data_IF_823647538558
#
_entry.id   IF_823647538558
#
_cell.length_a   1.000
_cell.length_b   1.000
_cell.length_c   1.000
_cell.angle_alpha   90.00
_cell.angle_beta   90.00
_cell.angle_gamma   90.00
#
_symmetry.space_group_name_H-M   'P 1'
#
loop_
_entity.id
_entity.type
_entity.pdbx_description
1 polymer ?
#
# COMPACT_ATOMS: atom_id res chain seq x y z
N UNK A 1 -15.40 6.28 -2.45
CA UNK A 1 -15.49 5.27 -3.10
C UNK A 1 -14.83 4.93 -3.76
N UNK A 2 -13.80 4.28 -2.59
CA UNK A 2 -12.20 3.87 -3.92
C UNK A 2 -12.88 2.68 -4.77
N UNK A 3 -13.40 2.58 -6.09
CA UNK A 3 -13.56 2.06 -7.20
C UNK A 3 -12.03 1.72 -8.20
N UNK A 4 -11.28 0.36 -7.29
CA UNK A 4 -9.69 0.03 -8.15
C UNK A 4 -10.04 1.24 -9.66
N UNK A 5 -8.82 1.18 -9.96
CA UNK A 5 -8.60 1.93 -11.52
C UNK A 5 -6.99 1.51 -11.55
N UNK A 6 -6.43 0.15 -11.51
CA UNK A 6 -5.90 -0.90 -12.46
C UNK A 6 -6.17 -1.49 -13.39
N UNK A 7 -5.99 -1.42 -14.61
CA UNK A 7 -6.08 -2.12 -15.97
C UNK A 7 -5.36 -3.34 -15.83
N UNK A 8 -5.80 -4.48 -16.38
CA UNK A 8 -5.42 -5.93 -16.74
C UNK A 8 -4.26 -6.27 -17.57
N UNK A 9 -3.23 -5.87 -17.32
CA UNK A 9 -2.37 -6.44 -18.45
C UNK A 9 -2.23 -8.23 -19.37
N UNK A 10 -2.23 -8.46 -20.18
CA UNK A 10 -2.67 -9.77 -21.10
C UNK A 10 -2.15 -11.07 -20.30
N UNK A 11 -2.32 -11.95 -20.06
CA UNK A 11 -2.19 -12.91 -20.08
C UNK A 11 -2.37 -14.02 -21.28
N UNK A 12 -1.16 -14.12 -21.77
CA UNK A 12 -0.96 -15.04 -22.80
C UNK A 12 -0.25 -16.32 -22.46
N UNK A 13 -1.14 -17.61 -21.73
CA UNK A 13 -0.89 -19.10 -22.03
C UNK A 13 -0.14 -19.73 -22.52
N UNK A 14 0.86 -20.20 -22.64
CA UNK A 14 1.43 -20.77 -23.62
C UNK A 14 1.95 -21.91 -23.33
N UNK A 15 0.96 -23.51 -23.46
CA UNK A 15 1.42 -24.81 -22.99
C UNK A 15 2.38 -25.51 -23.24
N UNK A 16 3.69 -25.63 -22.72
CA UNK A 16 4.48 -26.40 -23.69
C UNK A 16 4.72 -27.24 -22.71
N UNK A 17 4.70 -28.51 -22.83
CA UNK A 17 4.82 -29.76 -21.81
C UNK A 17 6.09 -30.33 -22.11
N UNK A 18 6.98 -30.51 -21.10
CA UNK A 18 8.15 -32.12 -20.95
C UNK A 18 9.35 -31.40 -19.88
N UNK A 19 9.28 -32.59 -19.25
CA UNK A 19 11.00 -32.56 -18.52
C UNK A 19 10.60 -32.12 -17.34
N UNK A 20 10.56 -32.98 -16.19
CA UNK A 20 11.34 -32.83 -14.98
C UNK A 20 12.27 -33.19 -14.87
N UNK A 21 13.38 -32.16 -14.06
CA UNK A 21 14.69 -31.86 -13.65
C UNK A 21 14.70 -32.30 -11.96
N UNK A 22 14.91 -33.27 -11.61
CA UNK A 22 15.41 -33.05 -10.26
C UNK A 22 16.48 -32.05 -9.61
N UNK A 23 16.06 -30.64 -9.52
CA UNK A 23 16.95 -29.63 -8.76
C UNK A 23 16.86 -30.20 -7.26
N UNK A 24 18.13 -30.07 -6.81
CA UNK A 24 18.57 -30.04 -5.18
C UNK A 24 19.10 -28.30 -5.44
N UNK A 25 17.70 -27.75 -5.44
CA UNK A 25 17.58 -26.28 -5.22
C UNK A 25 18.14 -25.80 -3.47
N UNK A 26 19.31 -25.12 -3.24
CA UNK A 26 19.47 -24.44 -2.33
C UNK A 26 18.39 -23.44 -1.85
N UNK A 27 17.41 -23.84 -1.21
CA UNK A 27 16.36 -22.80 -0.94
C UNK A 27 17.04 -21.50 -0.65
N UNK A 28 17.59 -20.66 -1.52
CA UNK A 28 17.64 -19.32 -1.05
C UNK A 28 16.14 -18.72 -0.28
N UNK A 29 16.26 -18.92 1.14
CA UNK A 29 15.47 -17.89 1.65
C UNK A 29 15.42 -16.34 1.11
N UNK A 30 14.71 -16.50 0.20
CA UNK A 30 14.42 -14.59 -0.37
C UNK A 30 14.01 -14.22 1.22
N UNK A 31 14.72 -13.64 1.34
CA UNK A 31 14.61 -12.58 2.79
C UNK A 31 13.20 -11.61 2.47
N UNK A 32 12.39 -12.17 3.68
CA UNK A 32 10.98 -11.27 3.07
C UNK A 32 11.09 -10.41 3.50
N UNK A 33 10.55 -8.86 2.99
CA UNK A 33 10.14 -8.08 3.23
C UNK A 33 9.60 -7.56 4.60
N UNK A 34 10.09 -7.20 5.52
CA UNK A 34 9.20 -6.17 6.41
C UNK A 34 8.01 -5.19 5.64
N UNK A 35 6.87 -5.42 6.03
CA UNK A 35 5.80 -4.62 5.73
C UNK A 35 5.01 -3.54 6.22
N UNK A 36 4.81 -2.37 6.94
CA UNK A 36 4.81 -1.46 7.26
C UNK A 36 3.35 -1.14 6.95
N UNK A 37 2.76 -0.95 8.12
CA UNK A 37 0.93 -0.78 8.23
C UNK A 37 0.47 0.39 8.91
N UNK A 38 0.14 1.33 8.23
CA UNK A 38 -0.47 2.84 9.06
C UNK A 38 -2.14 2.90 8.99
N UNK A 39 -2.92 2.81 9.92
CA UNK A 39 -4.23 4.08 9.36
C UNK A 39 -3.69 5.32 8.60
N UNK A 40 -4.33 5.65 7.60
CA UNK A 40 -4.18 7.01 6.88
C UNK A 40 -5.66 7.10 6.65
N UNK A 41 -6.64 6.59 7.12
CA UNK A 41 -8.15 7.58 6.95
C UNK A 41 -8.81 6.40 8.54
N UNK A 42 -9.89 7.26 9.12
CA UNK A 42 -10.89 6.71 9.81
C UNK A 42 -11.79 7.79 10.03
N UNK A 43 -12.71 6.62 9.88
CA UNK A 43 -14.12 6.90 9.70
C UNK A 43 -14.83 6.39 10.61
N UNK A 44 -15.20 7.48 11.33
CA UNK A 44 -15.90 7.29 12.78
C UNK A 44 -15.04 6.80 13.95
N UNK A 45 -15.10 5.97 14.76
CA UNK A 45 -14.01 5.32 15.33
C UNK A 45 -13.77 4.10 15.46
N UNK A 46 -12.10 3.70 15.70
CA UNK A 46 -11.70 2.39 15.83
C UNK A 46 -12.18 1.55 16.96
N UNK A 47 -12.80 0.17 17.04
CA UNK A 47 -13.03 -0.18 18.01
C UNK A 47 -11.72 -0.66 18.98
N UNK A 48 -10.51 -0.77 18.33
CA UNK A 48 -9.11 -1.69 18.60
C UNK A 48 -8.26 -0.38 19.12
N UNK A 49 -8.96 1.42 18.87
CA UNK A 49 -8.34 2.73 19.63
C UNK A 49 -7.17 3.15 18.08
N UNK A 50 -7.17 2.53 17.45
CA UNK A 50 -6.09 2.79 16.53
C UNK A 50 -6.03 4.41 16.26
N UNK A 51 -4.89 5.03 16.04
CA UNK A 51 -4.80 5.93 15.79
C UNK A 51 -3.51 5.92 14.60
N UNK A 52 -4.18 7.55 13.19
CA UNK A 52 -3.18 7.55 12.24
C UNK A 52 -1.95 7.60 12.38
N UNK A 53 -1.59 8.15 13.61
CA UNK A 53 0.14 7.69 14.01
C UNK A 53 0.44 6.68 14.54
N UNK A 54 -0.47 5.50 14.43
CA UNK A 54 -0.19 4.13 14.68
C UNK A 54 1.13 3.52 13.75
N UNK A 55 1.58 2.47 13.81
CA UNK A 55 2.61 1.86 12.89
C UNK A 55 2.76 0.76 13.39
N UNK A 56 2.25 -0.15 12.59
CA UNK A 56 2.39 -1.55 12.49
C UNK A 56 3.08 -2.13 11.51
N UNK A 57 4.00 -3.22 11.81
CA UNK A 57 4.54 -4.48 10.74
C UNK A 57 4.28 -5.76 10.96
N UNK A 58 4.24 -6.51 9.63
CA UNK A 58 4.18 -7.09 9.09
C UNK A 58 5.83 -8.42 8.75
N UNK A 59 6.11 -9.11 9.80
CA UNK A 59 6.96 -9.93 9.21
C UNK A 59 6.77 -11.26 9.28
N UNK A 60 7.71 -12.13 8.09
CA UNK A 60 6.96 -13.60 8.04
C UNK A 60 5.12 -13.91 7.85
N UNK A 61 4.53 -13.18 7.10
CA UNK A 61 3.23 -12.36 7.83
C UNK A 61 2.34 -12.82 8.93
N UNK A 62 3.30 -12.74 9.96
CA UNK A 62 2.81 -12.22 10.98
C UNK A 62 3.08 -10.60 11.44
N UNK A 63 1.63 -10.29 12.11
CA UNK A 63 1.53 -8.93 12.58
C UNK A 63 2.58 -8.50 13.22
N UNK A 64 3.61 -7.83 14.17
CA UNK A 64 4.15 -7.38 14.89
C UNK A 64 3.38 -5.98 15.55
N UNK A 65 3.33 -5.60 16.56
CA UNK A 65 2.39 -4.55 16.77
C UNK A 65 3.72 -4.12 18.00
N UNK A 66 5.17 -3.63 17.88
CA UNK A 66 5.80 -3.36 19.46
C UNK A 66 5.26 -2.46 20.15
N UNK A 67 4.23 -1.74 19.99
CA UNK A 67 3.81 -1.05 21.25
C UNK A 67 2.08 -1.01 21.67
N UNK A 68 1.18 -1.89 21.15
CA UNK A 68 0.27 -2.66 21.16
C UNK A 68 -0.24 -3.67 21.19
N UNK A 69 -0.85 -3.93 22.08
CA UNK A 69 -1.15 -6.06 22.13
C UNK A 69 -2.50 -6.16 21.22
N UNK A 70 -3.31 -5.33 20.87
CA UNK A 70 -5.18 -5.39 20.56
C UNK A 70 -4.39 -4.90 19.38
N UNK A 71 -4.41 -5.17 18.01
CA UNK A 71 -4.93 -4.86 16.82
C UNK A 71 -5.94 -5.57 16.85
N UNK A 72 -6.79 -4.95 15.96
CA UNK A 72 -8.20 -6.25 15.35
C UNK A 72 -7.90 -7.15 14.89
N UNK A 73 -7.71 -8.79 15.27
CA UNK A 73 -7.78 -9.83 14.91
C UNK A 73 -8.60 -10.01 13.06
N UNK A 74 -9.76 -9.27 13.44
CA UNK A 74 -10.59 -9.36 12.32
C UNK A 74 -10.21 -8.66 11.45
N UNK A 75 -9.49 -7.19 11.72
CA UNK A 75 -8.67 -6.78 10.26
C UNK A 75 -7.68 -7.15 9.67
N UNK A 76 -6.95 -8.39 10.21
CA UNK A 76 -5.45 -8.73 9.63
C UNK A 76 -6.13 -10.14 8.85
N UNK A 77 -7.00 -10.74 8.83
CA UNK A 77 -7.67 -11.99 8.37
C UNK A 77 -7.92 -12.00 6.93
N UNK A 78 -8.24 -10.47 6.49
CA UNK A 78 -8.49 -10.27 5.20
C UNK A 78 -7.33 -9.17 4.40
N UNK A 79 -5.94 -8.83 4.65
CA UNK A 79 -4.60 -8.52 4.59
C UNK A 79 -3.97 -9.40 3.50
N UNK A 80 -4.12 -10.81 3.69
CA UNK A 80 -3.33 -12.30 3.06
C UNK A 80 -3.41 -11.81 1.49
N UNK A 81 -4.35 -11.48 0.84
CA UNK A 81 -3.62 -11.27 -1.02
C UNK A 81 -3.31 -9.89 -0.54
N UNK A 82 -2.99 -8.83 -0.30
CA UNK A 82 -2.55 -7.62 -0.46
C UNK A 82 -0.85 -7.97 0.07
N UNK A 83 -1.07 -8.95 1.22
CA UNK A 83 0.18 -8.75 2.05
C UNK A 83 1.27 -9.74 0.93
N UNK A 84 0.18 -10.72 0.37
CA UNK A 84 1.09 -11.80 -0.48
C UNK A 84 1.63 -10.84 -1.64
N UNK A 85 0.54 -9.85 -2.36
CA UNK A 85 1.34 -9.05 -3.55
C UNK A 85 2.42 -8.44 -3.37
N UNK A 86 2.64 -7.97 -1.80
CA UNK A 86 3.54 -7.16 -1.52
C UNK A 86 4.95 -7.69 -1.03
N UNK A 87 4.41 -9.43 -0.61
CA UNK A 87 5.83 -9.95 -0.59
C UNK A 87 6.32 -10.27 -1.87
N UNK A 88 5.38 -10.76 -2.56
CA UNK A 88 6.01 -11.51 -4.55
C UNK A 88 6.32 -9.94 -4.60
N UNK A 89 6.31 -9.44 -4.68
CA UNK A 89 6.97 -7.73 -4.85
C UNK A 89 6.48 -7.02 -6.30
N UNK A 90 5.45 -7.64 -6.51
CA UNK A 90 4.32 -7.29 -7.58
C UNK A 90 3.67 -6.10 -7.56
N UNK A 91 3.93 -5.36 -6.44
CA UNK A 91 3.72 -4.14 -6.01
C UNK A 91 4.12 -4.05 -4.79
N UNK A 92 4.45 -2.35 -4.41
CA UNK A 92 5.41 -2.26 -3.37
C UNK A 92 4.83 -1.44 -2.23
N UNK A 93 3.08 -1.03 -2.82
CA UNK A 93 2.76 -0.65 -1.55
C UNK A 93 0.99 -0.78 -1.83
N UNK A 94 0.18 -0.99 -1.20
CA UNK A 94 -1.42 -1.03 -1.31
C UNK A 94 -2.62 -0.21 -0.45
N UNK A 95 -3.55 -0.25 -0.47
CA UNK A 95 -4.43 0.69 0.52
C UNK A 95 -5.92 -0.61 0.66
N UNK A 96 -5.43 -0.74 1.80
CA UNK A 96 -6.76 -1.82 2.71
C UNK A 96 -8.03 -1.13 3.50
N UNK A 97 -8.92 -1.83 3.39
CA UNK A 97 -10.11 -1.46 4.47
C UNK A 97 -10.30 -2.40 5.25
N UNK A 98 -10.08 -1.78 6.59
CA UNK A 98 -10.44 -2.98 8.14
C UNK A 98 -11.90 -3.53 7.96
N UNK A 99 -12.07 -4.48 7.49
CA UNK A 99 -13.55 -5.22 7.70
C UNK A 99 -14.54 -5.63 9.20
N UNK A 100 -13.57 -5.50 10.12
CA UNK A 100 -14.22 -5.58 11.08
C UNK A 100 -15.08 -4.45 11.97
N UNK A 101 -15.04 -3.49 11.18
CA UNK A 101 -15.33 -1.49 11.69
C UNK A 101 -16.74 -2.05 10.84
N UNK A 102 -17.31 -2.54 9.74
CA UNK A 102 -18.26 -2.71 9.22
C UNK A 102 -19.55 -3.61 9.93
N UNK A 103 -19.22 -4.45 11.26
CA UNK A 103 -20.24 -5.75 10.81
C UNK A 103 -20.96 -5.24 11.92
N UNK A 104 -20.78 -4.77 13.19
CA UNK A 104 -21.54 -4.50 13.99
C UNK A 104 -21.88 -3.16 14.58
N UNK A 105 -22.17 -2.13 13.72
CA UNK A 105 -22.31 -0.79 14.60
C UNK A 105 -23.16 -0.30 13.82
N UNK A 106 -24.29 0.29 14.31
CA UNK A 106 -25.28 1.44 14.08
C UNK A 106 -24.68 2.47 12.98
N UNK A 107 -23.59 2.64 13.12
CA UNK A 107 -22.36 3.69 12.57
C UNK A 107 -21.63 3.17 11.52
N UNK A 108 -21.29 3.59 10.61
CA UNK A 108 -20.07 3.57 9.70
C UNK A 108 -18.51 3.58 10.12
N UNK A 109 -18.50 2.90 10.69
CA UNK A 109 -17.03 2.60 11.48
C UNK A 109 -16.27 2.01 9.84
N UNK A 110 -15.28 2.78 9.74
CA UNK A 110 -13.95 2.28 8.67
C UNK A 110 -12.96 2.74 8.73
N UNK A 111 -11.74 1.82 9.27
CA UNK A 111 -10.49 2.36 9.34
C UNK A 111 -9.60 1.69 7.73
N UNK A 112 -9.22 2.93 6.69
CA UNK A 112 -7.99 2.65 5.82
C UNK A 112 -6.61 2.47 6.50
N UNK A 113 -6.07 1.70 5.70
CA UNK A 113 -4.53 1.14 6.09
C UNK A 113 -3.93 1.33 4.90
N UNK A 114 -2.38 2.14 4.71
CA UNK A 114 -1.45 1.65 3.91
C UNK A 114 -1.05 0.80 4.72
N UNK A 115 -0.27 -0.05 3.64
CA UNK A 115 0.52 -1.33 3.33
C UNK A 115 1.48 -1.02 2.92
N UNK A 116 3.02 -1.18 2.74
CA UNK A 116 4.05 -0.51 2.09
C UNK A 116 5.64 -1.21 2.35
N UNK A 117 6.41 -1.61 1.59
CA UNK A 117 7.63 -1.91 1.85
C UNK A 117 8.30 -0.77 3.28
N UNK A 118 8.96 -1.77 3.73
CA UNK A 118 9.60 -0.99 4.72
C UNK A 118 10.90 0.09 3.90
N UNK A 119 11.94 -0.17 2.98
CA UNK A 119 12.61 -0.17 1.82
C UNK A 119 11.81 1.83 1.18
N UNK A 120 10.51 1.69 1.08
CA UNK A 120 9.97 2.27 0.55
C UNK A 120 9.27 3.23 1.22
N UNK A 121 8.64 3.24 2.54
CA UNK A 121 7.56 3.68 3.14
C UNK A 121 7.70 5.17 2.75
N UNK A 122 8.68 5.91 2.91
CA UNK A 122 8.31 7.64 2.57
C UNK A 122 7.69 7.45 1.15
N UNK A 123 8.30 7.03 -0.09
CA UNK A 123 7.59 6.78 -1.00
C UNK A 123 5.77 6.60 -1.21
N UNK A 124 5.73 5.46 -0.45
CA UNK A 124 4.65 4.64 -0.06
C UNK A 124 3.75 5.98 0.36
N UNK A 125 4.00 6.48 1.63
CA UNK A 125 3.54 7.71 2.34
C UNK A 125 2.79 8.87 1.60
N UNK A 126 4.12 9.02 0.90
CA UNK A 126 3.54 10.44 0.24
C UNK A 126 2.34 10.47 -1.39
N UNK A 127 2.83 8.86 -1.69
CA UNK A 127 1.42 8.59 -3.06
C UNK A 127 0.33 8.15 -2.19
N UNK A 128 0.37 8.11 -0.88
CA UNK A 128 -0.74 8.02 -0.42
C UNK A 128 -2.03 9.32 0.08
N UNK A 129 -0.61 10.19 0.62
CA UNK A 129 -0.96 11.78 0.27
C UNK A 129 -2.00 12.05 -0.50
N UNK A 130 -0.74 12.15 -1.48
CA UNK A 130 -0.93 12.49 -2.86
C UNK A 130 -2.34 12.48 -3.21
N UNK A 131 -2.76 10.90 -3.72
CA UNK A 131 -3.70 10.02 -3.71
C UNK A 131 -5.04 10.83 -3.26
N UNK A 132 -4.71 10.91 -1.88
CA UNK A 132 -5.89 11.52 -0.73
C UNK A 132 -6.11 12.82 -1.15
N UNK A 133 -5.53 14.04 -1.42
CA UNK A 133 -5.39 15.28 -1.70
C UNK A 133 -6.21 14.91 -3.44
N UNK A 134 -5.58 14.83 -4.42
CA UNK A 134 -5.73 14.75 -5.44
C UNK A 134 -7.45 14.52 -5.39
N UNK A 135 -7.53 13.45 -5.40
CA UNK A 135 -9.56 13.21 -4.94
C UNK A 135 -10.34 14.63 -4.25
N UNK A 136 -9.31 15.08 -3.53
CA UNK A 136 -10.19 16.40 -2.87
C UNK A 136 -10.34 17.94 -3.94
N UNK A 137 -9.26 17.91 -4.89
CA UNK A 137 -8.85 19.16 -4.87
C UNK A 137 -8.64 19.43 -6.66
N UNK A 138 -9.16 17.79 -6.90
CA UNK A 138 -8.29 17.64 -8.43
C UNK A 138 -7.10 17.24 -8.51
N UNK A 139 -6.41 17.30 -10.00
CA UNK A 139 -5.34 16.75 -10.46
C UNK A 139 -5.03 18.41 -11.03
N UNK A 140 -3.76 19.13 -11.19
CA UNK A 140 -3.18 20.29 -11.63
C UNK A 140 -2.40 18.95 -13.17
N UNK A 141 -2.52 20.03 -13.81
CA UNK A 141 -1.25 19.22 -14.89
C UNK A 141 0.27 19.85 -14.59
N UNK A 142 0.53 20.58 -13.64
CA UNK A 142 1.40 20.77 -13.46
C UNK A 142 2.01 19.23 -12.55
N UNK A 143 1.24 19.10 -11.41
CA UNK A 143 0.98 17.83 -10.72
C UNK A 143 0.97 16.44 -11.41
N UNK A 144 0.34 16.42 -12.34
CA UNK A 144 0.52 15.32 -13.08
C UNK A 144 1.62 14.85 -13.89
N UNK A 145 2.71 16.16 -14.66
CA UNK A 145 3.77 16.05 -14.76
C UNK A 145 4.72 15.29 -14.18
N UNK A 146 4.56 15.57 -12.97
CA UNK A 146 5.49 15.61 -11.88
C UNK A 146 5.43 13.73 -10.96
N UNK A 147 4.24 13.88 -11.53
CA UNK A 147 3.23 12.26 -10.73
C UNK A 147 3.94 11.19 -11.74
N UNK A 148 3.93 11.46 -13.46
CA UNK A 148 4.43 10.80 -14.58
C UNK A 148 5.57 10.68 -14.75
N UNK A 149 6.73 11.45 -14.16
CA UNK A 149 7.82 11.41 -14.31
C UNK A 149 8.31 10.50 -12.82
N UNK A 150 7.46 10.52 -11.78
CA UNK A 150 7.78 9.49 -10.03
C UNK A 150 7.27 8.17 -11.21
N UNK A 151 6.76 8.17 -11.98
CA UNK A 151 6.03 6.53 -12.32
C UNK A 151 7.06 6.33 -13.00
N UNK A 152 7.79 6.52 -13.98
CA UNK A 152 8.74 6.09 -15.05
C UNK A 152 9.93 6.00 -13.85
N UNK A 153 10.48 6.89 -13.29
CA UNK A 153 11.53 6.48 -11.92
C UNK A 153 11.20 4.70 -10.95
N UNK A 154 10.06 4.55 -11.39
CA UNK A 154 9.17 3.71 -10.42
C UNK A 154 9.59 2.09 -11.67
N UNK A 155 8.90 2.52 -12.61
CA UNK A 155 9.03 1.50 -13.49
C UNK A 155 10.44 1.38 -14.04
N UNK A 156 11.48 1.81 -13.25
CA UNK A 156 13.09 1.49 -13.14
C UNK A 156 13.73 1.15 -12.24
N UNK A 157 13.16 0.90 -11.51
CA UNK A 157 13.40 0.34 -10.11
C UNK A 157 13.83 1.59 -9.44
N UNK A 158 14.03 3.07 -9.60
CA UNK A 158 14.51 3.72 -9.17
C UNK A 158 13.72 4.69 -7.81
N UNK A 159 13.58 3.84 -6.72
CA UNK A 159 12.54 4.11 -5.92
C UNK A 159 12.76 5.39 -4.78
N UNK A 160 14.24 6.10 -4.51
CA UNK A 160 14.45 6.86 -3.98
C UNK A 160 14.39 7.64 -4.62
N UNK A 161 15.16 8.04 -5.72
CA UNK A 161 14.84 9.28 -7.08
C UNK A 161 13.50 9.71 -7.27
N UNK A 162 12.42 8.13 -7.37
CA UNK A 162 10.69 8.76 -7.23
C UNK A 162 10.44 9.50 -6.18
N UNK A 163 10.77 9.46 -5.30
CA UNK A 163 10.06 10.64 -4.21
C UNK A 163 10.34 11.62 -4.06
N UNK A 164 11.17 12.23 -5.13
CA UNK A 164 11.56 13.94 -5.29
C UNK A 164 10.25 14.14 -6.16
N UNK A 165 10.31 14.01 -7.44
CA UNK A 165 9.07 14.63 -7.96
C UNK A 165 7.83 13.93 -7.45
N UNK A 166 7.28 12.99 -6.59
CA UNK A 166 6.39 12.11 -6.16
C UNK A 166 6.04 13.88 -5.18
N UNK A 167 6.90 14.45 -4.29
CA UNK A 167 6.69 14.88 -3.02
C UNK A 167 6.59 16.72 -3.53
N UNK A 168 7.27 16.73 -4.90
CA UNK A 168 6.73 17.89 -5.70
C UNK A 168 5.08 17.99 -6.12
N UNK A 169 4.97 17.14 -6.96
CA UNK A 169 3.48 16.77 -7.14
C UNK A 169 2.70 16.84 -6.01
N UNK A 170 2.57 16.37 -5.23
CA UNK A 170 1.96 16.84 -3.49
C UNK A 170 1.75 17.79 -2.74
N UNK A 171 2.88 18.65 -3.42
CA UNK A 171 3.28 20.57 -3.11
C UNK A 171 2.70 21.30 -3.66
N UNK A 172 2.32 20.80 -5.04
CA UNK A 172 1.38 21.27 -5.84
C UNK A 172 0.24 21.37 -5.70
N UNK A 173 -0.60 20.06 -4.96
CA UNK A 173 -1.83 19.54 -4.71
C UNK A 173 -2.23 20.48 -3.76
N UNK A 174 -0.86 20.58 -2.70
CA UNK A 174 -0.93 21.05 -1.36
C UNK A 174 -1.45 22.61 -1.33
N UNK A 175 -0.62 23.61 -2.23
CA UNK A 175 -0.73 24.99 -2.54
C UNK A 175 -2.36 24.95 -3.49
N UNK A 176 -2.54 24.02 -4.24
CA UNK A 176 -3.68 24.51 -5.06
C UNK A 176 -5.05 24.16 -3.86
N UNK A 177 -4.83 22.62 -3.10
CA UNK A 177 -5.87 23.11 -1.54
C UNK A 177 -5.86 23.99 -0.57
N UNK A 178 -5.00 25.37 -0.61
CA UNK A 178 -5.23 26.41 -0.34
C UNK A 178 -5.07 27.90 -1.09
N UNK A 179 -5.28 27.70 -2.17
CA UNK A 179 -5.96 28.46 -3.18
C UNK A 179 -7.51 28.79 -3.18
#
# INVERSE_FOLDING_TARGET
MWKCLLHPLPYSYRSSSSGWPFFSGVIHRKSMKTILLKPVEIIGRCPANLSPDDVLQIVDMNLVNPERHNACFLALNHFPPMVWQLQSESRFFSHASCPGCTSELEQENRVVFLLGHEDKWDLCLVISEYLKLRMRVGETNEAMALRDEAIQLQDQGEYLEALDPMRKALEVLKRAANA
#
